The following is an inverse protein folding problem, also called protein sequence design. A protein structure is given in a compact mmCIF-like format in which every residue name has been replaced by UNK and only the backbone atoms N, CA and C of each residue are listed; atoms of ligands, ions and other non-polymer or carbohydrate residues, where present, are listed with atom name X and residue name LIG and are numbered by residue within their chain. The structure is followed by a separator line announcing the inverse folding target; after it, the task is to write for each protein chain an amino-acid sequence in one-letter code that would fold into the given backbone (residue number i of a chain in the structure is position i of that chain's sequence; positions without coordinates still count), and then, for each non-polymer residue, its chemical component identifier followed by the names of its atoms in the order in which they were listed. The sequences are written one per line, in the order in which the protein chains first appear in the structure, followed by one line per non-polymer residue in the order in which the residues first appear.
data_IF_287736591132
#
_entry.id   IF_287736591132
#
_cell.length_a   1.000
_cell.length_b   1.000
_cell.length_c   1.000
_cell.angle_alpha   90.00
_cell.angle_beta   90.00
_cell.angle_gamma   90.00
#
_symmetry.space_group_name_H-M   'P 1'
#
loop_
_entity.id
_entity.type
_entity.pdbx_description
1 polymer ?
#
# COMPACT_ATOMS: atom_id res chain seq x y z
N UNK A 1 8.17 11.57 12.15
CA UNK A 1 9.80 11.87 11.17
C UNK A 1 9.30 13.08 9.84
N UNK A 2 9.75 14.02 9.62
CA UNK A 2 10.10 14.60 8.71
C UNK A 2 11.12 14.40 7.82
N UNK A 3 11.15 14.38 6.32
CA UNK A 3 12.52 14.63 5.97
C UNK A 3 13.09 16.25 5.61
N UNK A 4 14.21 17.07 6.00
CA UNK A 4 14.90 18.03 5.64
C UNK A 4 15.11 18.27 4.25
N UNK A 5 14.11 19.12 3.96
CA UNK A 5 14.89 19.78 2.49
C UNK A 5 13.58 21.50 2.68
N UNK A 6 13.82 22.04 1.22
CA UNK A 6 13.14 22.79 1.58
C UNK A 6 11.27 22.76 1.14
N UNK A 7 10.53 23.70 1.51
CA UNK A 7 9.44 23.71 1.84
C UNK A 7 8.39 23.01 0.58
N UNK A 8 7.94 22.21 0.73
CA UNK A 8 7.05 21.88 -0.52
C UNK A 8 7.97 20.70 -1.78
N UNK A 9 9.22 20.63 -1.24
CA UNK A 9 9.76 20.47 -2.52
C UNK A 9 9.82 18.48 -2.51
N UNK A 10 9.15 17.63 -1.78
CA UNK A 10 8.71 16.45 -1.21
C UNK A 10 7.33 16.21 -1.45
N UNK A 11 5.86 17.61 -1.65
CA UNK A 11 4.95 16.77 -1.89
C UNK A 11 4.29 15.66 -2.73
N UNK A 12 3.97 14.41 -2.59
CA UNK A 12 3.67 13.43 -3.15
C UNK A 12 2.75 13.99 -4.13
N UNK A 13 3.11 12.98 -5.20
CA UNK A 13 1.91 13.27 -6.27
C UNK A 13 0.10 13.20 -5.86
N UNK A 14 -0.31 13.98 -6.44
CA UNK A 14 -1.60 14.14 -6.74
C UNK A 14 -2.20 14.96 -5.02
N UNK A 15 -1.22 15.74 -4.67
CA UNK A 15 -1.22 17.06 -3.63
C UNK A 15 -0.12 18.34 -4.03
N UNK A 16 -0.91 19.16 -3.72
CA UNK A 16 -0.33 20.95 -4.30
C UNK A 16 0.24 21.80 -2.80
N UNK A 17 0.80 22.37 -3.00
CA UNK A 17 1.58 23.15 -1.66
C UNK A 17 1.89 24.76 -1.95
N UNK A 18 1.14 25.52 -0.88
CA UNK A 18 0.58 27.37 -1.00
C UNK A 18 -0.06 27.58 -2.33
N UNK A 19 0.64 28.44 -2.78
CA UNK A 19 -0.11 29.09 -4.12
C UNK A 19 -0.38 27.92 -4.94
N UNK A 20 0.43 27.15 -5.34
CA UNK A 20 0.43 25.86 -6.35
C UNK A 20 -1.19 25.15 -5.96
N UNK A 21 -1.42 25.04 -4.84
CA UNK A 21 -3.32 24.57 -4.78
C UNK A 21 -4.58 25.43 -5.41
N UNK A 22 -4.10 26.67 -5.36
CA UNK A 22 -5.00 27.65 -5.97
C UNK A 22 -5.05 27.14 -7.08
N UNK A 23 -4.07 27.23 -8.12
CA UNK A 23 -4.21 26.66 -9.79
C UNK A 23 -5.06 25.38 -9.80
N UNK A 24 -5.20 24.36 -8.97
CA UNK A 24 -5.54 23.27 -8.55
C UNK A 24 -6.97 23.46 -8.23
N UNK A 25 -7.78 24.76 -7.85
CA UNK A 25 -8.98 25.12 -7.26
C UNK A 25 -8.94 24.55 -5.76
N UNK A 26 -8.15 24.66 -5.02
CA UNK A 26 -7.79 23.80 -3.64
C UNK A 26 -7.42 25.26 -2.81
N UNK A 27 -8.30 25.75 -2.22
CA UNK A 27 -7.93 26.15 -1.45
C UNK A 27 -6.94 25.55 0.20
N UNK A 28 -5.03 26.35 -0.08
CA UNK A 28 -4.75 25.84 0.66
C UNK A 28 -4.36 26.47 2.32
N UNK A 29 -4.78 25.84 3.36
CA UNK A 29 -4.81 26.83 4.72
C UNK A 29 -3.31 27.00 5.08
N UNK A 30 -2.53 26.54 4.43
CA UNK A 30 -1.12 26.76 5.10
C UNK A 30 -0.21 26.53 4.29
N UNK A 31 0.86 27.37 3.95
CA UNK A 31 1.65 27.86 2.59
C UNK A 31 2.30 26.37 2.77
N UNK A 32 2.76 25.83 4.04
CA UNK A 32 4.05 24.95 3.58
C UNK A 32 4.16 23.71 3.81
N UNK A 33 2.44 23.05 3.95
CA UNK A 33 1.78 21.73 3.70
C UNK A 33 1.18 21.42 2.49
N UNK A 34 1.48 20.09 2.03
CA UNK A 34 1.22 19.31 1.09
C UNK A 34 -0.51 19.37 1.18
N UNK A 35 -1.54 19.23 0.39
CA UNK A 35 -2.49 19.37 0.41
C UNK A 35 -3.54 18.66 -0.92
N UNK A 36 -4.01 17.92 -0.30
CA UNK A 36 -4.64 16.93 -1.30
C UNK A 36 -5.64 17.36 -2.51
N UNK A 37 -5.17 17.25 -3.58
CA UNK A 37 -6.01 17.99 -5.00
C UNK A 37 -7.16 17.33 -5.77
N UNK A 38 -7.56 16.10 -4.54
CA UNK A 38 -9.10 15.27 -4.77
C UNK A 38 -8.97 14.23 -3.74
N UNK A 39 -9.86 13.06 -3.85
CA UNK A 39 -10.22 12.08 -3.01
C UNK A 39 -9.30 10.90 -2.86
N UNK A 40 -8.79 10.59 -4.36
CA UNK A 40 -7.48 10.04 -4.12
C UNK A 40 -6.72 9.39 -3.02
N UNK A 41 -6.36 11.16 -2.00
CA UNK A 41 -5.15 11.39 -1.33
C UNK A 41 -4.03 11.69 -2.02
N UNK A 42 -2.82 11.67 -1.57
CA UNK A 42 -1.62 11.51 -1.46
C UNK A 42 -1.22 10.08 -2.36
N UNK A 43 -0.72 10.38 -3.91
CA UNK A 43 -0.44 9.01 -4.06
C UNK A 43 1.18 8.29 -4.38
N UNK A 44 1.79 7.18 -3.84
CA UNK A 44 3.09 6.79 -3.77
C UNK A 44 3.77 7.53 -4.77
N UNK A 45 5.03 7.56 -4.59
CA UNK A 45 5.91 8.03 -5.99
C UNK A 45 6.27 6.70 -7.01
N UNK A 46 6.35 7.06 -8.05
CA UNK A 46 6.91 5.80 -9.31
C UNK A 46 8.11 5.07 -8.17
N UNK A 47 8.35 3.93 -8.16
CA UNK A 47 9.52 3.19 -7.61
C UNK A 47 10.32 3.36 -8.50
N UNK A 48 11.46 4.04 -7.78
CA UNK A 48 12.85 4.10 -9.04
C UNK A 48 13.84 3.14 -9.07
N UNK A 49 14.21 3.23 -10.52
CA UNK A 49 15.01 1.79 -10.97
C UNK A 49 14.67 0.48 -11.41
N UNK A 50 14.80 -0.56 -11.97
CA UNK A 50 14.06 -1.36 -12.80
C UNK A 50 12.66 -2.27 -11.79
N UNK A 51 11.86 -1.91 -12.00
CA UNK A 51 10.84 -1.87 -11.62
C UNK A 51 10.41 -3.40 -11.83
N UNK A 52 9.91 -4.72 -11.66
CA UNK A 52 9.22 -5.82 -11.99
C UNK A 52 8.22 -6.56 -11.70
N UNK A 53 7.16 -5.59 -10.23
CA UNK A 53 6.09 -5.19 -10.01
C UNK A 53 5.77 -4.22 -9.02
N UNK A 54 4.70 -2.95 -9.81
CA UNK A 54 4.44 -2.19 -8.79
C UNK A 54 2.84 -2.22 -8.44
N UNK A 55 2.36 -2.48 -7.56
CA UNK A 55 0.95 -2.54 -7.51
C UNK A 55 0.57 -1.56 -6.35
N UNK A 56 -0.15 -0.66 -6.92
CA UNK A 56 -1.21 0.66 -5.49
C UNK A 56 -2.43 0.96 -5.57
N UNK A 57 -3.31 -0.64 -5.97
CA UNK A 57 -4.49 -0.92 -6.05
C UNK A 57 -5.22 0.56 -6.47
N UNK A 58 -4.48 1.12 -7.10
CA UNK A 58 -5.15 2.41 -7.70
C UNK A 58 -6.30 1.78 -8.87
N UNK A 59 -7.38 2.55 -9.16
CA UNK A 59 -8.55 2.19 -10.25
C UNK A 59 -8.11 3.01 -11.62
N UNK A 60 -7.82 3.06 -13.14
CA UNK A 60 -7.87 3.38 -13.65
C UNK A 60 -6.35 3.60 -13.68
N UNK A 61 -5.25 3.11 -12.89
CA UNK A 61 -3.78 3.82 -13.07
C UNK A 61 -3.17 2.75 -14.01
N UNK A 62 -2.18 3.60 -15.14
CA UNK A 62 -1.76 2.71 -16.02
C UNK A 62 -0.85 1.32 -15.52
N UNK A 63 -0.73 1.15 -14.38
CA UNK A 63 0.03 -0.11 -14.34
C UNK A 63 -1.03 -0.85 -13.03
N UNK A 64 -2.68 -1.01 -13.80
CA UNK A 64 -3.04 -2.08 -13.40
C UNK A 64 -2.93 -3.15 -13.44
N UNK A 65 -2.66 -3.25 -15.11
CA UNK A 65 -2.20 -4.67 -15.47
C UNK A 65 -1.14 -5.45 -14.43
N UNK A 66 0.03 -4.61 -13.60
CA UNK A 66 0.90 -5.07 -12.99
C UNK A 66 0.66 -5.15 -11.36
N UNK A 67 -1.07 -5.10 -11.25
CA UNK A 67 -1.75 -5.25 -10.02
C UNK A 67 -2.28 -6.69 -10.06
N UNK A 68 -2.60 -7.40 -11.23
CA UNK A 68 -3.30 -8.95 -11.39
C UNK A 68 -2.81 -9.52 -10.34
N UNK A 69 -3.91 -10.47 -9.69
CA UNK A 69 -3.91 -11.23 -8.59
C UNK A 69 -5.25 -12.69 -8.67
N UNK A 70 -5.00 -13.83 -8.65
CA UNK A 70 -6.49 -14.79 -8.07
C UNK A 70 -6.03 -14.54 -6.27
N UNK A 71 -7.34 -14.90 -6.25
CA UNK A 71 -7.69 -14.85 -4.57
C UNK A 71 -7.93 -16.49 -4.29
N UNK A 72 -7.06 -17.26 -3.37
CA UNK A 72 -7.90 -18.16 -2.36
C UNK A 72 -7.98 -18.21 -1.45
N UNK A 73 -9.32 -18.67 -0.43
CA UNK A 73 -9.65 -18.14 0.29
C UNK A 73 -10.77 -17.63 0.38
N UNK A 74 -10.79 -16.80 1.83
CA UNK A 74 -12.27 -15.53 1.73
C UNK A 74 -11.45 -14.51 0.41
N UNK A 75 -12.54 -14.16 0.08
CA UNK A 75 -12.28 -13.46 -1.03
C UNK A 75 -13.16 -11.81 -0.86
N UNK A 76 -13.46 -11.51 0.04
CA UNK A 76 -14.25 -9.74 0.20
C UNK A 76 -13.29 -9.17 0.30
N UNK A 77 -12.45 -9.24 -0.19
CA UNK A 77 -11.19 -7.95 -0.97
C UNK A 77 -12.03 -6.53 -1.37
N UNK A 78 -11.67 -5.62 -1.03
CA UNK A 78 -12.69 -4.32 -1.42
C UNK A 78 -11.20 -3.34 -1.41
N UNK A 79 -11.33 -2.08 -2.38
CA UNK A 79 -10.28 -0.96 -2.48
C UNK A 79 -11.13 -0.26 -1.56
N UNK A 80 -10.27 0.77 -0.41
CA UNK A 80 -10.70 1.65 0.24
C UNK A 80 -10.05 2.62 -0.23
N UNK A 81 -10.46 3.90 -0.15
CA UNK A 81 -9.94 5.18 -0.60
C UNK A 81 -10.35 5.74 1.15
N UNK A 82 -8.86 6.25 1.54
CA UNK A 82 -8.97 6.83 2.50
C UNK A 82 -8.05 7.96 2.09
N UNK A 83 -7.81 9.29 3.12
CA UNK A 83 -7.06 10.89 2.55
C UNK A 83 -5.60 10.29 2.71
N UNK A 84 -5.12 9.54 3.26
CA UNK A 84 -3.43 8.60 2.85
C UNK A 84 -3.38 7.95 1.55
N UNK A 85 -4.58 7.00 0.97
CA UNK A 85 -4.58 7.10 -0.38
C UNK A 85 -5.57 5.80 -0.53
N UNK A 86 -5.00 4.91 -1.60
CA UNK A 86 -5.87 3.90 -1.89
C UNK A 86 -5.15 2.57 -1.27
N UNK A 87 -6.25 1.64 -0.38
CA UNK A 87 -5.95 0.62 -0.11
C UNK A 87 -6.50 -0.80 -0.58
N UNK A 88 -5.96 -2.26 -0.37
CA UNK A 88 -6.63 -2.86 -1.09
C UNK A 88 -6.70 -3.37 0.88
N UNK A 89 -8.21 -3.80 0.65
CA UNK A 89 -8.69 -3.95 2.38
C UNK A 89 -9.20 -5.21 2.47
N UNK A 90 -8.86 -6.41 3.35
CA UNK A 90 -9.82 -7.45 3.60
C UNK A 90 -9.97 -7.50 5.67
N UNK A 91 -11.02 -7.72 5.65
CA UNK A 91 -11.18 -7.92 6.93
C UNK A 91 -11.93 -9.55 7.01
N UNK A 92 -11.19 -10.67 8.06
CA UNK A 92 -11.23 -11.56 8.56
C UNK A 92 -11.64 -12.30 9.77
N UNK A 93 -12.78 -13.40 9.77
CA UNK A 93 -13.01 -13.75 10.95
C UNK A 93 -11.88 -14.81 11.50
N UNK A 94 -12.43 -15.23 13.10
CA UNK A 94 -11.72 -16.05 13.52
C UNK A 94 -11.66 -17.54 12.66
N UNK A 95 -10.71 -17.74 12.59
CA UNK A 95 -10.38 -19.43 11.57
C UNK A 95 -10.47 -19.10 9.80
N UNK A 96 -10.65 -17.64 9.65
CA UNK A 96 -10.44 -17.60 7.93
C UNK A 96 -9.13 -17.19 7.55
N UNK A 97 -8.57 -17.62 6.42
CA UNK A 97 -7.51 -16.65 5.74
C UNK A 97 -7.97 -16.42 4.38
N UNK A 98 -7.12 -15.91 3.80
CA UNK A 98 -7.16 -15.30 2.31
C UNK A 98 -5.05 -15.02 1.96
N UNK A 99 -5.53 -15.42 0.44
CA UNK A 99 -4.22 -15.58 -0.05
C UNK A 99 -4.34 -14.61 -1.29
N UNK A 100 -3.52 -13.58 -1.65
CA UNK A 100 -3.58 -13.14 -3.02
C UNK A 100 -1.88 -13.44 -4.07
N UNK A 101 -2.75 -13.99 -4.96
CA UNK A 101 -1.36 -14.90 -5.77
C UNK A 101 -1.03 -14.11 -6.74
N UNK A 102 -0.05 -13.06 -6.76
CA UNK A 102 0.21 -12.09 -7.97
C UNK A 102 0.48 -13.25 -9.51
N UNK A 103 0.11 -12.83 -10.98
CA UNK A 103 -0.16 -13.67 -11.91
C UNK A 103 1.12 -13.20 -13.02
N UNK A 104 1.76 -11.97 -12.41
CA UNK A 104 2.71 -11.52 -12.84
C UNK A 104 3.71 -12.42 -13.28
N UNK A 105 4.65 -13.07 -14.42
CA UNK A 105 5.79 -13.68 -14.23
C UNK A 105 7.05 -13.04 -14.25
N UNK A 106 8.07 -13.52 -13.60
CA UNK A 106 8.94 -12.37 -12.53
C UNK A 106 10.80 -13.61 -12.78
N UNK A 107 11.64 -12.60 -13.58
CA UNK A 107 13.10 -13.13 -13.63
C UNK A 107 13.27 -13.16 -12.34
N UNK A 108 13.80 -14.25 -11.46
CA UNK A 108 14.17 -14.62 -9.93
C UNK A 108 15.90 -14.86 -10.35
N UNK A 109 16.37 -14.69 -11.40
CA UNK A 109 17.76 -15.13 -12.04
C UNK A 109 18.47 -13.74 -11.09
N UNK A 110 17.83 -12.53 -10.98
CA UNK A 110 18.65 -11.52 -10.66
C UNK A 110 18.42 -11.85 -8.51
N UNK A 111 19.33 -10.76 -8.10
CA UNK A 111 19.01 -9.96 -6.81
C UNK A 111 17.44 -9.34 -6.93
N UNK A 112 16.31 -9.74 -5.99
CA UNK A 112 15.12 -8.75 -5.96
C UNK A 112 14.98 -8.20 -4.77
N UNK A 113 14.66 -6.96 -4.58
CA UNK A 113 14.17 -6.42 -3.36
C UNK A 113 12.59 -6.09 -2.84
N UNK A 114 11.90 -7.07 -2.47
CA UNK A 114 10.74 -7.00 -2.55
C UNK A 114 10.75 -5.97 -1.20
N UNK A 115 9.03 -5.45 -1.25
CA UNK A 115 8.75 -4.33 -0.84
C UNK A 115 6.72 -4.16 -0.37
N UNK A 116 6.10 -4.33 0.54
CA UNK A 116 5.18 -4.40 0.93
C UNK A 116 4.64 -3.06 2.35
N UNK A 117 3.77 -2.15 1.62
CA UNK A 117 3.47 -1.37 2.85
C UNK A 117 2.03 -1.47 3.09
N UNK A 118 1.71 -2.03 4.37
CA UNK A 118 0.73 -2.64 4.70
C UNK A 118 0.30 -2.08 5.91
N UNK A 119 -1.73 -1.93 6.78
CA UNK A 119 -1.90 -2.03 8.26
C UNK A 119 -1.86 -3.37 8.50
N UNK A 120 -2.50 -3.73 9.80
CA UNK A 120 -3.07 -4.79 9.87
C UNK A 120 -3.38 -4.64 11.56
N UNK A 121 -4.67 -5.10 12.21
CA UNK A 121 -4.81 -4.86 13.53
C UNK A 121 -6.63 -5.49 13.62
N UNK A 122 -6.54 -5.49 14.74
CA UNK A 122 -7.87 -5.87 15.19
C UNK A 122 -8.99 -5.06 14.47
N UNK A 123 -9.89 -5.59 13.95
CA UNK A 123 -11.19 -4.99 13.61
C UNK A 123 -12.05 -3.60 14.88
N UNK A 124 -12.14 -4.32 16.07
CA UNK A 124 -12.95 -3.38 16.73
C UNK A 124 -11.34 -2.47 17.82
N UNK A 125 -11.73 -1.28 17.76
CA UNK A 125 -10.88 -0.69 18.65
C UNK A 125 -10.85 -1.13 20.62
N UNK A 126 -9.48 -1.30 20.58
CA UNK A 126 -9.57 -2.28 22.07
C UNK A 126 -9.17 -3.61 22.35
N UNK A 127 -9.48 -4.16 21.13
CA UNK A 127 -9.56 -5.61 20.94
C UNK A 127 -7.39 -6.00 20.77
N UNK A 128 -7.96 -7.28 21.19
CA UNK A 128 -6.26 -7.91 20.56
C UNK A 128 -5.95 -8.25 19.10
N UNK A 129 -4.93 -7.93 18.97
CA UNK A 129 -4.03 -8.07 17.67
C UNK A 129 -3.64 -9.28 17.75
N UNK A 130 -4.62 -10.74 16.81
CA UNK A 130 -4.12 -11.61 16.48
C UNK A 130 -4.44 -12.26 15.04
N UNK A 131 -3.79 -11.82 14.22
CA UNK A 131 -3.06 -12.03 12.96
C UNK A 131 -1.84 -12.21 12.69
N UNK A 132 -1.98 -13.12 11.67
CA UNK A 132 -0.56 -13.39 10.95
C UNK A 132 -0.19 -12.96 9.48
N UNK A 133 0.89 -12.00 9.11
CA UNK A 133 0.94 -11.30 7.53
C UNK A 133 2.20 -12.35 7.12
N UNK A 134 1.91 -13.28 6.06
CA UNK A 134 3.30 -13.62 5.38
C UNK A 134 3.48 -13.38 3.76
N UNK A 135 4.72 -13.57 3.47
CA UNK A 135 5.22 -13.57 2.11
C UNK A 135 5.70 -14.25 1.86
N UNK A 136 5.72 -15.31 0.69
CA UNK A 136 6.63 -16.56 0.24
C UNK A 136 7.21 -16.17 -1.14
N UNK A 137 8.38 -16.37 -1.34
CA UNK A 137 8.53 -16.26 -2.55
C UNK A 137 8.78 -17.09 -4.34
N UNK A 138 7.10 -17.22 -3.61
CA UNK A 138 6.87 -17.81 -5.03
C UNK A 138 5.36 -16.64 -5.04
N UNK A 139 5.35 -15.14 -5.53
CA UNK A 139 4.79 -14.51 -4.68
C UNK A 139 3.12 -14.86 -4.43
N UNK A 140 3.37 -14.49 -3.17
CA UNK A 140 1.68 -14.07 -2.64
C UNK A 140 1.71 -14.18 -1.16
N UNK A 141 0.87 -13.37 -1.23
CA UNK A 141 0.70 -12.59 0.50
C UNK A 141 -0.72 -13.06 0.78
N UNK A 142 -0.09 -14.10 1.98
CA UNK A 142 -0.68 -14.64 2.91
C UNK A 142 -1.44 -14.17 4.44
N UNK A 143 -2.76 -13.58 4.84
CA UNK A 143 -3.06 -13.07 5.87
C UNK A 143 -4.05 -14.31 6.58
N UNK A 144 -4.09 -14.76 8.00
CA UNK A 144 -4.57 -15.65 8.31
C UNK A 144 -4.80 -14.90 9.90
N UNK A 145 -6.04 -15.25 10.50
CA UNK A 145 -6.55 -15.28 11.88
C UNK A 145 -7.00 -16.51 12.39
N UNK A 146 -6.14 -16.95 13.45
CA UNK A 146 -6.43 -18.02 14.30
C UNK A 146 -7.90 -18.58 14.77
N UNK A 147 -7.95 -19.89 14.66
CA UNK A 147 -9.62 -19.52 15.48
C UNK A 147 -9.83 -19.55 16.98
N UNK A 148 -11.26 -18.45 17.23
CA UNK A 148 -11.21 -18.23 18.76
C UNK A 148 -11.08 -16.72 18.71
N UNK A 149 -10.41 -15.85 17.61
CA UNK A 149 -10.16 -14.69 17.93
C UNK A 149 -10.95 -13.58 17.32
N UNK A 150 -10.91 -12.67 17.47
CA UNK A 150 -12.20 -11.61 17.26
C UNK A 150 -11.57 -10.80 15.65
N UNK A 151 -12.25 -10.33 15.11
CA UNK A 151 -11.81 -10.11 13.43
C UNK A 151 -10.84 -8.96 13.24
N UNK A 152 -9.65 -9.18 12.52
CA UNK A 152 -8.84 -8.69 11.87
C UNK A 152 -8.47 -8.36 10.94
N UNK A 153 -8.44 -6.89 10.13
CA UNK A 153 -8.21 -6.22 8.94
C UNK A 153 -6.97 -6.44 8.85
N UNK A 154 -6.41 -6.33 7.13
CA UNK A 154 -5.33 -6.01 6.18
C UNK A 154 -5.61 -5.32 5.22
N UNK A 155 -4.89 -3.97 5.29
CA UNK A 155 -4.87 -2.63 5.04
C UNK A 155 -3.47 -3.19 3.72
N UNK A 156 -3.50 -3.13 2.51
CA UNK A 156 -2.56 -2.96 1.29
C UNK A 156 -2.20 -2.04 0.24
N UNK A 157 -0.91 -0.84 0.78
CA UNK A 157 -0.82 0.36 0.18
C UNK A 157 -0.38 0.03 -1.35
N UNK A 158 1.17 -0.34 -1.15
CA UNK A 158 1.87 -0.70 -2.16
C UNK A 158 2.17 -2.09 -2.00
N UNK A 159 2.79 -2.62 -2.96
CA UNK A 159 3.88 -3.95 -3.24
C UNK A 159 4.71 -3.44 -4.23
N UNK A 160 6.27 -3.62 -3.78
CA UNK A 160 7.01 -3.24 -5.09
C UNK A 160 8.62 -4.60 -5.08
N UNK A 161 8.59 -4.34 -6.36
CA UNK A 161 9.74 -5.53 -6.52
C UNK A 161 10.74 -4.67 -7.61
N UNK A 162 11.66 -4.52 -7.40
CA UNK A 162 12.66 -4.27 -7.79
C UNK A 162 14.01 -4.73 -8.18
N UNK A 163 14.87 -4.91 -8.85
CA UNK A 163 16.26 -5.02 -9.56
C UNK A 163 17.23 -4.74 -8.41
N UNK A 164 17.97 -5.66 -8.14
CA UNK A 164 19.12 -5.25 -6.65
C UNK A 164 18.69 -5.02 -5.42
N UNK A 165 19.79 -5.29 -4.37
CA UNK A 165 19.65 -5.17 -2.42
C UNK A 165 18.72 -3.89 -2.53
N UNK A 166 17.62 -4.17 -0.96
CA UNK A 166 16.82 -3.24 -0.49
C UNK A 166 17.62 -2.00 -0.25
N UNK A 167 17.63 -0.71 -1.07
CA UNK A 167 18.82 0.24 0.31
C UNK A 167 17.69 0.45 1.56
N UNK A 168 18.56 0.52 2.53
CA UNK A 168 18.38 0.66 4.07
C UNK A 168 17.21 1.54 4.52
N UNK A 169 16.58 1.86 3.91
CA UNK A 169 15.32 2.50 4.64
C UNK A 169 14.51 1.08 4.49
N UNK A 170 14.32 0.99 5.98
CA UNK A 170 13.77 -0.06 6.81
C UNK A 170 12.31 -0.31 5.94
N UNK A 171 11.45 -1.10 5.92
CA UNK A 171 9.74 -1.92 5.71
C UNK A 171 9.27 -0.58 6.88
N UNK A 172 8.36 0.06 6.56
CA UNK A 172 7.60 1.33 7.32
C UNK A 172 6.40 0.12 7.99
N UNK A 173 6.82 -0.34 9.40
CA UNK A 173 5.98 -1.45 9.87
C UNK A 173 4.78 -0.35 10.56
N UNK A 174 4.26 -0.37 10.09
CA UNK A 174 2.74 0.35 10.93
C UNK A 174 1.60 -0.19 11.42
#
# INVERSE_FOLDING_TARGET
MYKIGPTCSQCPENTCCGRQCELAGVRSDFDGLCKTVNSFGPQPEFPRGNVYLWCNFREGHPNSEWCEFIIEGARNWKTRKVATGTYATIALSGGQSSILHFTRQMDFSKQLCFKIEYRKGPQIAGDRSNNKLSSVFIMYVSFAVPHGASPQYLDLRQIVLNEGPCGGKKAFYG
#
